data_IF_790093987933
#
_entry.id   IF_790093987933
#
_cell.length_a   1.000
_cell.length_b   1.000
_cell.length_c   1.000
_cell.angle_alpha   90.00
_cell.angle_beta   90.00
_cell.angle_gamma   90.00
#
_symmetry.space_group_name_H-M   'P 1'
#
loop_
_entity.id
_entity.type
_entity.pdbx_description
1 polymer ?
#
# COMPACT_ATOMS: atom_id res chain seq x y z
N UNK A 1 8.20 -3.84 -34.53
CA UNK A 1 8.15 -2.54 -33.79
C UNK A 1 8.63 -2.52 -32.65
N UNK A 2 9.03 -0.86 -32.51
CA UNK A 2 9.81 -0.57 -31.27
C UNK A 2 8.65 -0.09 -30.44
N UNK A 3 8.54 -0.53 -29.24
CA UNK A 3 7.47 0.52 -28.38
C UNK A 3 8.55 1.16 -27.81
N UNK A 4 7.71 2.86 -27.72
CA UNK A 4 8.96 3.66 -26.90
C UNK A 4 8.37 3.41 -25.37
N UNK A 5 9.61 2.96 -24.79
CA UNK A 5 10.26 3.09 -23.74
C UNK A 5 9.18 4.11 -22.83
N UNK A 6 8.17 4.36 -22.76
CA UNK A 6 7.81 5.53 -21.49
C UNK A 6 7.88 5.13 -20.18
N UNK A 7 9.29 5.52 -19.48
CA UNK A 7 9.06 5.26 -18.15
C UNK A 7 8.76 5.84 -16.93
N UNK A 8 6.71 5.88 -17.79
CA UNK A 8 5.92 6.60 -16.62
C UNK A 8 5.88 5.91 -15.38
N UNK A 9 5.38 6.41 -14.12
CA UNK A 9 5.48 5.48 -12.99
C UNK A 9 3.77 5.60 -13.28
N UNK A 10 3.26 3.80 -13.98
CA UNK A 10 1.77 3.42 -13.89
C UNK A 10 1.48 3.40 -12.57
N UNK A 11 0.17 4.10 -12.42
CA UNK A 11 -0.41 3.59 -11.83
C UNK A 11 -2.42 3.82 -12.09
N UNK A 12 -3.25 3.26 -11.17
CA UNK A 12 -4.21 3.58 -11.38
C UNK A 12 -5.16 4.22 -10.79
N UNK A 13 -5.90 5.27 -11.20
CA UNK A 13 -6.54 5.73 -10.03
C UNK A 13 -8.00 5.21 -9.22
N UNK A 14 -8.49 4.78 -9.46
CA UNK A 14 -9.47 3.80 -9.15
C UNK A 14 -8.99 3.11 -8.07
N UNK A 15 -8.18 2.19 -8.13
CA UNK A 15 -7.33 1.35 -7.26
C UNK A 15 -6.27 2.46 -6.15
N UNK A 16 -6.10 3.45 -6.36
CA UNK A 16 -5.21 4.26 -5.75
C UNK A 16 -6.30 4.59 -4.35
N UNK A 17 -7.05 5.41 -5.26
CA UNK A 17 -8.59 6.03 -4.51
C UNK A 17 -9.40 5.17 -3.27
N UNK A 18 -9.11 3.77 -4.07
CA UNK A 18 -9.91 2.97 -3.04
C UNK A 18 -8.58 2.23 -2.02
N UNK A 19 -7.33 2.03 -1.77
CA UNK A 19 -6.59 1.76 -1.43
C UNK A 19 -7.05 3.43 0.01
N UNK A 20 -6.60 4.15 -0.33
CA UNK A 20 -6.41 5.74 0.07
C UNK A 20 -7.27 5.74 1.15
N UNK A 21 -8.75 5.30 0.68
CA UNK A 21 -9.97 5.01 1.77
C UNK A 21 -9.88 4.18 2.82
N UNK A 22 -9.27 2.83 2.51
CA UNK A 22 -9.34 1.28 3.32
C UNK A 22 -8.34 2.10 4.50
N UNK A 23 -7.63 2.42 3.38
CA UNK A 23 -6.33 2.36 4.42
C UNK A 23 -6.62 4.07 5.48
N UNK A 24 -7.41 4.42 5.37
CA UNK A 24 -7.75 5.26 6.08
C UNK A 24 -8.86 4.83 7.09
N UNK A 25 -10.09 4.10 6.98
CA UNK A 25 -10.49 3.53 7.73
C UNK A 25 -9.80 2.54 8.74
N UNK A 26 -9.37 1.59 8.13
CA UNK A 26 -8.63 0.61 8.73
C UNK A 26 -7.39 1.38 10.17
N UNK A 27 -7.27 2.41 9.63
CA UNK A 27 -6.12 2.93 10.48
C UNK A 27 -6.72 3.85 11.35
N UNK A 28 -8.40 4.53 11.34
CA UNK A 28 -9.42 5.04 12.07
C UNK A 28 -9.76 4.06 13.31
N UNK A 29 -9.66 2.60 12.91
CA UNK A 29 -9.90 1.39 13.68
C UNK A 29 -9.01 1.00 14.57
N UNK A 30 -7.90 1.40 14.03
CA UNK A 30 -7.01 0.94 14.97
C UNK A 30 -5.99 2.15 15.72
N UNK A 31 -6.73 2.98 15.67
CA UNK A 31 -6.40 4.52 16.58
C UNK A 31 -7.73 4.50 17.74
N UNK A 32 -9.01 4.44 17.03
CA UNK A 32 -9.94 4.98 18.07
C UNK A 32 -10.91 3.33 18.87
N UNK A 33 -11.03 2.71 18.08
CA UNK A 33 -11.58 0.85 18.02
C UNK A 33 -10.55 0.09 18.89
N UNK A 34 -9.69 0.32 18.42
CA UNK A 34 -8.40 -0.78 18.99
C UNK A 34 -7.88 -0.13 20.29
N UNK A 35 -7.49 1.30 20.24
CA UNK A 35 -6.02 2.00 20.79
C UNK A 35 -4.81 0.99 20.87
N UNK A 36 -4.54 0.77 19.38
CA UNK A 36 -3.32 0.93 18.99
C UNK A 36 -2.76 1.20 18.04
N UNK A 37 -2.09 2.43 18.17
CA UNK A 37 -1.07 3.40 17.39
C UNK A 37 -0.05 2.59 16.39
N UNK A 38 0.42 1.63 16.70
CA UNK A 38 1.37 0.91 16.01
C UNK A 38 0.89 -0.32 15.05
N UNK A 39 -0.33 -0.33 14.81
CA UNK A 39 -1.05 -1.33 13.80
C UNK A 39 -1.51 -0.55 12.83
N UNK A 40 -1.48 0.68 12.78
CA UNK A 40 -0.93 1.36 11.44
C UNK A 40 -0.14 0.63 10.40
N UNK A 41 1.15 0.30 11.07
CA UNK A 41 1.97 -0.39 10.10
C UNK A 41 1.70 -2.11 9.66
N UNK A 42 0.73 -2.73 10.33
CA UNK A 42 0.66 -3.87 9.55
C UNK A 42 -1.06 -3.67 8.59
N UNK A 43 -1.60 -2.20 8.79
CA UNK A 43 -2.63 -1.81 8.35
C UNK A 43 -1.88 -1.50 6.67
N UNK A 44 -0.77 -0.75 6.45
CA UNK A 44 -0.54 -0.49 5.52
C UNK A 44 0.17 -2.11 4.62
N UNK A 45 0.18 -2.73 4.98
CA UNK A 45 0.96 -4.38 4.63
C UNK A 45 -0.78 -4.83 3.64
N UNK A 46 -1.47 -4.42 4.26
CA UNK A 46 -3.19 -4.94 3.93
C UNK A 46 -3.62 -4.30 2.97
N UNK A 47 -3.20 -3.34 2.89
CA UNK A 47 -3.57 -2.15 2.25
C UNK A 47 -2.91 -2.50 1.19
N UNK A 48 -1.87 -2.85 0.62
CA UNK A 48 -0.55 -3.82 -0.35
C UNK A 48 -1.47 -4.93 -0.90
N UNK A 49 -2.25 -5.73 -0.05
CA UNK A 49 -2.51 -6.84 -0.01
C UNK A 49 -4.23 -6.29 -1.02
N UNK A 50 -4.81 -5.22 -0.67
CA UNK A 50 -6.45 -4.88 -1.30
C UNK A 50 -5.83 -4.05 -2.49
N UNK A 51 -4.74 -3.52 -2.54
CA UNK A 51 -4.28 -3.25 -3.96
C UNK A 51 -4.02 -4.07 -4.81
N UNK A 52 -3.52 -5.38 -4.76
CA UNK A 52 -3.23 -5.96 -5.62
C UNK A 52 -4.79 -6.92 -5.80
N UNK A 53 -5.33 -7.02 -4.91
CA UNK A 53 -7.06 -7.60 -5.16
C UNK A 53 -8.07 -6.63 -5.96
N UNK A 54 -7.46 -5.59 -6.23
CA UNK A 54 -8.31 -4.56 -7.22
C UNK A 54 -7.57 -4.58 -8.56
N UNK A 55 -6.70 -4.66 -8.54
CA UNK A 55 -5.49 -4.43 -9.56
C UNK A 55 -5.70 -5.93 -10.36
N UNK A 56 -5.14 -5.52 -12.33
CA UNK A 56 -5.12 -6.65 -12.97
C UNK A 56 -3.91 -7.25 -12.58
N UNK A 57 -3.75 -8.39 -13.60
CA UNK A 57 -2.30 -9.24 -13.93
C UNK A 57 -0.94 -8.39 -13.86
N UNK A 58 -1.65 -7.38 -14.78
CA UNK A 58 -0.34 -6.85 -15.68
C UNK A 58 -0.60 -5.18 -15.00
N UNK A 59 -1.14 -4.82 -14.33
CA UNK A 59 -1.46 -3.69 -13.49
C UNK A 59 -0.22 -3.38 -12.09
N UNK A 60 0.23 -1.84 -12.28
CA UNK A 60 1.51 -1.75 -10.70
C UNK A 60 0.89 -1.96 -9.55
N UNK A 61 0.69 -2.84 -9.23
CA UNK A 61 0.00 -2.79 -7.54
C UNK A 61 0.95 -2.32 -6.86
N UNK A 62 1.92 -2.52 -6.58
CA UNK A 62 2.52 -2.54 -5.54
C UNK A 62 2.81 -0.42 -5.92
N UNK A 63 2.95 0.11 -6.54
CA UNK A 63 2.73 0.92 -7.31
C UNK A 63 0.99 2.27 -6.28
N UNK A 64 0.24 1.20 -6.60
CA UNK A 64 -0.70 1.98 -6.36
C UNK A 64 -1.04 1.68 -5.16
N UNK A 65 -0.68 0.79 -3.91
CA UNK A 65 -0.65 0.77 -2.75
C UNK A 65 0.30 1.46 -2.03
N UNK A 66 1.41 1.90 -2.72
CA UNK A 66 2.44 3.28 -2.13
C UNK A 66 1.73 4.50 -2.26
N UNK A 67 0.90 4.68 -3.38
CA UNK A 67 0.70 5.78 -3.78
C UNK A 67 -0.96 5.97 -3.24
N UNK A 68 -1.44 5.50 -2.56
CA UNK A 68 -2.64 5.22 -2.02
C UNK A 68 -2.22 5.67 -0.11
N UNK A 69 -1.52 4.83 0.01
CA UNK A 69 -1.14 4.56 1.68
C UNK A 69 -0.57 6.27 1.51
N UNK A 70 0.58 6.62 0.44
CA UNK A 70 1.17 7.84 0.91
C UNK A 70 -0.29 9.17 0.91
N UNK A 71 -1.02 8.90 -0.61
CA UNK A 71 -2.55 10.00 -0.14
C UNK A 71 -2.90 10.20 0.78
N UNK A 72 -3.46 8.61 1.76
CA UNK A 72 -3.94 8.72 3.13
C UNK A 72 -3.40 9.29 4.35
N UNK A 73 -2.02 9.51 3.95
CA UNK A 73 -1.19 10.80 5.36
C UNK A 73 -2.07 11.68 5.41
N UNK A 74 -2.24 12.32 5.05
CA UNK A 74 -2.87 14.32 4.67
C UNK A 74 -3.96 13.68 5.69
N UNK A 75 -5.41 12.85 5.58
CA UNK A 75 -6.21 12.30 6.49
C UNK A 75 -5.42 11.75 8.17
N UNK A 76 -4.81 11.17 7.68
CA UNK A 76 -4.12 10.54 8.89
C UNK A 76 -3.57 11.18 9.57
N UNK A 77 -3.00 12.53 9.55
CA UNK A 77 -2.39 13.43 10.74
C UNK A 77 -3.06 13.99 11.27
N UNK A 78 -4.58 14.48 11.13
CA UNK A 78 -5.42 15.02 11.92
C UNK A 78 -6.14 14.00 12.58
N UNK A 79 -6.06 12.49 12.42
CA UNK A 79 -6.80 11.46 13.08
C UNK A 79 -5.48 11.02 14.17
N UNK A 80 -4.08 11.22 13.65
CA UNK A 80 -3.67 10.85 15.09
C UNK A 80 -3.36 11.85 15.74
N UNK A 81 -3.42 13.62 15.36
CA UNK A 81 -3.86 14.69 16.07
C UNK A 81 -4.53 14.93 17.22
N UNK A 82 -5.71 14.12 16.84
CA UNK A 82 -7.05 13.72 17.30
C UNK A 82 -7.04 12.70 18.53
N UNK A 83 -6.54 11.82 18.12
CA UNK A 83 -5.77 10.39 18.98
C UNK A 83 -4.74 11.12 20.06
N UNK A 84 -3.63 11.89 19.83
CA UNK A 84 -3.05 12.19 21.13
C UNK A 84 -3.99 13.21 21.66
N UNK A 85 -4.77 13.92 21.45
CA UNK A 85 -5.92 14.63 22.38
C UNK A 85 -6.50 13.77 23.50
N UNK A 86 -7.04 12.84 22.72
CA UNK A 86 -7.09 11.83 23.60
C UNK A 86 -9.19 12.01 23.29
N UNK A 87 -9.60 12.33 22.48
CA UNK A 87 -10.55 12.92 21.78
C UNK A 87 -12.15 13.28 23.05
N UNK A 88 -11.46 14.18 23.53
CA UNK A 88 -12.23 14.87 24.51
C UNK A 88 -12.36 16.20 24.13
N UNK A 89 -13.37 16.91 23.58
CA UNK A 89 -13.59 18.56 23.52
C UNK A 89 -13.29 18.96 24.92
N UNK A 90 -12.19 19.09 25.03
CA UNK A 90 -12.24 20.59 26.38
C UNK A 90 -11.81 21.80 25.80
N UNK A 91 -13.21 22.65 26.51
CA UNK A 91 -12.80 24.06 26.49
C UNK A 91 -11.92 24.21 27.98
N UNK A 92 -10.97 24.78 26.94
CA UNK A 92 -10.03 25.21 28.09
C UNK A 92 -8.76 24.82 28.24
N UNK A 93 -8.14 23.68 27.00
CA UNK A 93 -7.12 23.38 26.34
C UNK A 93 -5.80 24.27 26.38
N UNK A 94 -5.25 23.99 27.26
CA UNK A 94 -3.85 24.97 27.28
C UNK A 94 -3.40 25.27 25.91
N UNK A 95 -3.03 26.34 25.38
CA UNK A 95 -2.39 26.04 23.97
C UNK A 95 -0.85 25.40 23.88
N UNK A 96 -0.22 25.80 24.97
CA UNK A 96 0.70 24.79 25.39
C UNK A 96 0.77 23.48 24.71
N UNK A 97 0.19 22.60 25.33
CA UNK A 97 -0.35 21.52 25.26
C UNK A 97 -0.98 21.18 23.73
N UNK A 98 -1.38 22.05 23.17
CA UNK A 98 -1.80 21.93 21.82
C UNK A 98 -0.69 21.81 20.91
N UNK A 99 0.34 22.79 21.36
CA UNK A 99 1.91 22.97 20.36
C UNK A 99 2.19 21.63 20.75
N UNK A 100 2.42 20.99 22.16
CA UNK A 100 3.02 19.84 22.07
C UNK A 100 2.67 18.96 21.60
N UNK A 101 1.12 18.96 21.50
CA UNK A 101 0.75 17.45 20.63
C UNK A 101 0.96 17.58 19.28
N UNK A 102 0.94 18.75 18.78
CA UNK A 102 1.06 18.68 17.27
C UNK A 102 2.74 19.00 16.93
N UNK A 103 3.33 19.02 17.26
CA UNK A 103 4.64 18.63 17.50
C UNK A 103 5.14 17.13 17.42
N UNK A 104 4.61 16.15 18.36
CA UNK A 104 4.18 14.92 18.70
C UNK A 104 3.78 14.87 17.61
N UNK A 105 2.44 14.57 16.98
CA UNK A 105 1.89 14.41 16.45
C UNK A 105 2.43 14.16 14.92
N UNK A 106 3.13 15.53 14.57
CA UNK A 106 4.16 15.85 13.33
C UNK A 106 5.76 14.51 12.75
N UNK A 107 6.00 14.66 14.51
CA UNK A 107 6.90 13.54 14.71
C UNK A 107 6.77 12.20 14.24
N UNK A 108 5.66 11.37 15.09
CA UNK A 108 4.87 10.08 14.31
C UNK A 108 4.95 10.37 12.97
N UNK A 109 4.41 11.19 12.50
CA UNK A 109 4.14 10.95 10.77
C UNK A 109 5.66 11.20 10.17
N UNK A 110 6.56 11.69 10.63
CA UNK A 110 7.75 11.63 9.84
C UNK A 110 8.10 9.98 9.82
N UNK A 111 7.95 9.43 10.73
CA UNK A 111 8.40 7.82 11.22
C UNK A 111 7.53 7.16 10.60
N UNK A 112 6.45 7.36 10.82
CA UNK A 112 5.30 6.04 10.37
C UNK A 112 4.76 6.36 8.79
N UNK A 113 4.92 7.60 7.79
CA UNK A 113 4.53 7.32 6.59
C UNK A 113 5.42 7.03 5.92
N UNK A 114 6.62 7.52 5.85
CA UNK A 114 7.92 6.68 4.93
C UNK A 114 7.58 4.82 5.35
N UNK A 115 7.70 4.66 6.23
CA UNK A 115 7.83 2.99 6.44
C UNK A 115 6.28 2.29 6.57
N UNK A 116 5.02 3.23 6.38
CA UNK A 116 3.38 2.56 5.76
C UNK A 116 3.98 2.52 4.63
N UNK A 117 4.46 3.87 3.63
CA UNK A 117 4.68 3.65 2.10
C UNK A 117 5.53 2.08 1.43
N UNK A 118 6.38 2.24 2.50
CA UNK A 118 7.41 1.26 1.99
C UNK A 118 6.50 -0.41 2.47
N UNK A 119 6.00 -0.57 3.05
CA UNK A 119 5.39 -1.68 3.65
C UNK A 119 3.81 -1.87 3.19
N UNK A 120 3.34 -0.97 2.53
CA UNK A 120 2.21 -0.75 1.74
C UNK A 120 2.87 -1.36 0.24
N UNK A 121 3.89 -0.85 0.07
CA UNK A 121 4.56 -1.58 -1.75
C UNK A 121 5.34 -3.02 -1.18
N UNK A 122 5.94 -3.32 -0.32
CA UNK A 122 6.14 -4.49 -0.06
C UNK A 122 4.95 -5.41 -0.44
N UNK A 123 4.14 -5.38 0.57
CA UNK A 123 2.73 -6.30 0.86
C UNK A 123 2.24 -6.33 -0.65
N UNK A 124 1.75 -5.21 -1.33
CA UNK A 124 1.76 -5.67 -2.88
C UNK A 124 2.68 -5.83 -3.45
N UNK A 125 3.71 -6.00 -3.85
CA UNK A 125 4.80 -6.98 -4.02
C UNK A 125 4.87 -8.28 -3.91
N UNK A 126 4.53 -8.53 -2.33
CA UNK A 126 4.53 -10.46 -1.77
C UNK A 126 2.84 -10.61 -2.00
N UNK A 127 2.09 -10.25 -2.24
CA UNK A 127 0.23 -10.31 -2.47
C UNK A 127 0.72 -10.71 -4.16
N UNK A 128 0.99 -9.87 -4.46
CA UNK A 128 1.18 -9.88 -6.55
C UNK A 128 1.94 -11.52 -6.28
N UNK A 129 3.37 -11.98 -5.72
CA UNK A 129 3.83 -12.68 -6.39
C UNK A 129 3.18 -14.30 -5.46
N UNK A 130 2.45 -13.71 -4.47
CA UNK A 130 1.76 -15.40 -4.04
C UNK A 130 0.03 -15.39 -5.24
N UNK A 131 -0.35 -14.02 -5.68
CA UNK A 131 -1.73 -14.30 -6.32
C UNK A 131 -1.02 -15.02 -7.27
N UNK A 132 -0.14 -14.44 -8.32
CA UNK A 132 0.70 -14.98 -9.30
C UNK A 132 1.55 -16.57 -9.47
N UNK A 133 1.51 -16.88 -8.06
CA UNK A 133 1.48 -18.78 -7.75
C UNK A 133 0.70 -19.75 -7.47
N UNK A 134 -0.59 -19.14 -7.42
CA UNK A 134 -1.35 -19.58 -7.02
C UNK A 134 -2.98 -19.72 -8.31
N UNK A 135 -2.97 -18.49 -8.85
CA UNK A 135 -3.74 -18.55 -10.25
C UNK A 135 -2.71 -17.43 -11.12
N UNK A 136 -2.16 -18.30 -11.98
CA UNK A 136 -1.20 -17.83 -13.12
C UNK A 136 -1.90 -17.19 -14.24
N UNK A 137 -1.86 -16.18 -14.80
CA UNK A 137 -2.46 -15.51 -15.41
C UNK A 137 -2.42 -16.36 -17.17
N UNK A 138 -4.00 -16.61 -17.39
CA UNK A 138 -4.11 -17.09 -18.64
C UNK A 138 -2.84 -17.32 -19.92
N UNK A 139 -2.10 -17.84 -20.14
CA UNK A 139 -1.23 -17.62 -21.86
C UNK A 139 -0.03 -18.04 -20.74
N UNK A 140 0.51 -18.19 -18.98
CA UNK A 140 1.71 -18.46 -19.07
C UNK A 140 1.82 -20.68 -19.01
N UNK A 141 2.73 -20.91 -19.74
CA UNK A 141 2.35 -22.36 -19.32
C UNK A 141 2.63 -23.05 -17.99
N UNK A 142 1.95 -23.59 -17.70
CA UNK A 142 1.67 -24.51 -16.23
C UNK A 142 3.29 -24.82 -16.29
N UNK A 143 3.66 -24.99 -14.90
CA UNK A 143 5.35 -25.35 -14.58
C UNK A 143 4.91 -26.28 -14.63
N UNK A 144 5.07 -27.40 -15.55
CA UNK A 144 5.09 -28.95 -15.62
C UNK A 144 5.51 -29.48 -17.04
N UNK A 145 5.57 -28.99 -17.77
CA UNK A 145 5.55 -29.17 -19.21
C UNK A 145 6.63 -28.96 -20.27
N UNK A 146 7.31 -28.58 -19.76
CA UNK A 146 9.12 -28.32 -20.15
C UNK A 146 9.35 -29.59 -20.87
N UNK A 147 8.46 -30.07 -21.66
CA UNK A 147 8.82 -31.64 -22.69
C UNK A 147 9.34 -30.55 -24.06
N UNK A 148 10.42 -30.79 -24.28
CA UNK A 148 11.03 -30.50 -25.43
C UNK A 148 10.54 -29.85 -26.75
N UNK A 149 10.71 -28.97 -27.12
CA UNK A 149 10.38 -28.49 -28.38
C UNK A 149 10.92 -28.95 -29.64
N UNK A 150 10.64 -30.38 -30.10
CA UNK A 150 11.34 -31.28 -31.68
C UNK A 150 11.43 -30.06 -32.58
N UNK A 151 12.61 -29.60 -32.48
CA UNK A 151 13.11 -29.17 -33.60
C UNK A 151 14.49 -27.53 -34.02
N UNK A 152 14.98 -27.80 -32.71
CA UNK A 152 16.00 -26.31 -32.09
C UNK A 152 17.52 -26.96 -32.81
N UNK A 153 17.44 -28.31 -32.91
CA UNK A 153 18.72 -29.34 -33.34
C UNK A 153 19.61 -29.60 -34.79
N UNK A 154 18.26 -28.94 -34.86
CA UNK A 154 18.55 -29.18 -37.01
C UNK A 154 19.01 -28.15 -37.84
N UNK A 155 19.14 -27.10 -37.43
CA UNK A 155 19.99 -25.89 -38.00
C UNK A 155 21.39 -26.09 -37.97
N UNK A 156 22.03 -26.92 -37.27
CA UNK A 156 23.70 -26.49 -37.06
C UNK A 156 24.38 -28.32 -37.21
N UNK A 157 24.21 -28.42 -38.31
CA UNK A 157 25.29 -29.36 -39.11
C UNK A 157 25.21 -29.55 -40.66
#
# INVERSE_FOLDING_TARGET
>A
MKEPFDPGFDFDRGTVAAVTATTILLCATALFVLDRPAWMLPVAIVAGGIATALDGFYDASANNALLGVTLATVPLYSLVFVYRIGGVPTPGTDLDLLFATAVYSMGDMLGYVPMMAVFAYLGGTAADRVRRRFDPPVGYRDRGDARRIPGLDDETR
#
